data_IF_764901531397
#
_entry.id   IF_764901531397
#
_cell.length_a   1.000
_cell.length_b   1.000
_cell.length_c   1.000
_cell.angle_alpha   90.00
_cell.angle_beta   90.00
_cell.angle_gamma   90.00
#
_symmetry.space_group_name_H-M   'P 1'
#
loop_
_entity.id
_entity.type
_entity.pdbx_description
1 polymer ?
#
# COMPACT_ATOMS: atom_id res chain seq x y z
N UNK A 1 24.07 13.00 -22.64
CA UNK A 1 23.73 11.38 -23.65
C UNK A 1 22.91 10.78 -24.02
N UNK A 2 22.28 9.80 -24.23
CA UNK A 2 21.03 9.35 -24.62
C UNK A 2 20.54 8.46 -23.76
N UNK A 3 19.67 8.26 -23.00
CA UNK A 3 18.68 7.46 -22.51
C UNK A 3 16.90 7.49 -22.06
N UNK A 4 16.60 8.05 -23.48
CA UNK A 4 15.21 7.87 -23.73
C UNK A 4 14.76 6.04 -23.56
N UNK A 5 13.91 5.79 -22.96
CA UNK A 5 13.35 4.38 -22.81
C UNK A 5 12.83 4.29 -23.88
N UNK A 6 13.20 2.91 -24.93
CA UNK A 6 13.02 2.40 -26.55
C UNK A 6 11.32 2.90 -26.47
N UNK A 7 10.95 3.37 -27.00
CA UNK A 7 9.11 3.62 -27.40
C UNK A 7 9.69 2.51 -28.35
N UNK A 8 8.60 1.02 -27.93
CA UNK A 8 8.35 -0.18 -28.96
C UNK A 8 7.62 0.00 -30.29
N UNK A 9 8.56 0.71 -30.78
CA UNK A 9 8.24 0.60 -32.53
C UNK A 9 7.54 -0.96 -32.63
N UNK A 10 6.16 -1.15 -32.15
CA UNK A 10 5.20 -2.06 -32.42
C UNK A 10 5.04 -2.22 -33.63
N UNK A 11 5.19 -2.81 -34.66
CA UNK A 11 4.96 -3.01 -36.59
C UNK A 11 3.60 -1.81 -36.68
N UNK A 12 3.91 -1.55 -37.57
CA UNK A 12 2.60 -0.98 -39.31
C UNK A 12 1.43 -1.56 -38.94
N UNK A 13 0.96 -1.09 -38.03
CA UNK A 13 -0.71 -0.60 -38.18
C UNK A 13 -0.96 0.66 -37.54
N UNK A 14 -1.49 1.80 -38.09
CA UNK A 14 -2.32 2.62 -38.31
C UNK A 14 -3.69 2.78 -37.14
N UNK A 15 -3.43 2.85 -35.60
CA UNK A 15 -4.19 2.98 -34.99
C UNK A 15 -3.76 3.72 -33.97
N UNK A 16 -3.63 4.86 -34.25
CA UNK A 16 -3.10 5.89 -33.07
C UNK A 16 -3.93 6.03 -32.08
N UNK A 17 -4.54 4.93 -30.72
CA UNK A 17 -5.41 4.72 -29.84
C UNK A 17 -5.71 5.85 -28.96
N UNK A 18 -7.06 6.81 -29.37
CA UNK A 18 -6.58 7.89 -28.15
C UNK A 18 -6.48 7.80 -26.60
N UNK A 19 -5.44 8.41 -26.03
CA UNK A 19 -5.50 8.13 -25.08
C UNK A 19 -6.46 8.09 -23.80
N UNK A 20 -7.46 8.42 -23.70
CA UNK A 20 -8.99 8.41 -23.10
C UNK A 20 -9.44 6.77 -23.12
N UNK A 21 -9.25 6.53 -24.87
CA UNK A 21 -9.36 4.77 -24.72
C UNK A 21 -8.68 3.90 -24.20
N UNK A 22 -7.80 4.27 -24.12
CA UNK A 22 -6.57 3.08 -23.56
C UNK A 22 -6.00 3.79 -22.28
N UNK A 23 -6.63 3.96 -21.81
CA UNK A 23 -6.49 4.45 -20.24
C UNK A 23 -7.50 3.38 -19.43
N UNK A 24 -9.19 4.41 -20.44
CA UNK A 24 -10.13 3.38 -19.53
C UNK A 24 -9.86 1.68 -19.77
N UNK A 25 -9.65 1.72 -20.90
CA UNK A 25 -9.08 0.28 -21.37
C UNK A 25 -8.47 -0.55 -19.95
N UNK A 26 -7.26 0.21 -19.74
CA UNK A 26 -6.59 -0.07 -18.59
C UNK A 26 -7.15 -0.23 -17.40
N UNK A 27 -7.69 0.74 -17.42
CA UNK A 27 -8.39 0.99 -15.67
C UNK A 27 -9.56 0.00 -15.85
N UNK A 28 -10.31 -0.33 -16.42
CA UNK A 28 -11.08 -1.31 -16.21
C UNK A 28 -10.21 -2.99 -16.03
N UNK A 29 -9.38 -2.83 -16.76
CA UNK A 29 -8.44 -3.87 -16.08
C UNK A 29 -7.88 -4.54 -14.90
N UNK A 30 -7.25 -3.04 -14.42
CA UNK A 30 -6.67 -2.73 -12.93
C UNK A 30 -8.01 -2.73 -12.24
N UNK A 31 -9.40 -2.25 -12.34
CA UNK A 31 -10.68 -2.51 -11.38
C UNK A 31 -10.84 -3.89 -11.27
N UNK A 32 -11.45 -4.92 -12.41
CA UNK A 32 -11.17 -6.40 -11.98
C UNK A 32 -10.20 -7.18 -11.56
N UNK A 33 -9.01 -6.80 -11.74
CA UNK A 33 -7.79 -7.15 -10.64
C UNK A 33 -7.99 -6.78 -9.39
N UNK A 34 -7.91 -6.03 -8.84
CA UNK A 34 -8.58 -5.13 -7.43
C UNK A 34 -9.83 -6.32 -6.95
N UNK A 35 -10.78 -5.86 -7.96
CA UNK A 35 -12.06 -7.20 -7.28
C UNK A 35 -11.76 -8.49 -6.83
N UNK A 36 -10.86 -8.71 -8.05
CA UNK A 36 -10.56 -10.73 -7.92
C UNK A 36 -9.22 -10.80 -6.58
N UNK A 37 -8.51 -9.33 -6.13
CA UNK A 37 -7.89 -9.44 -4.83
C UNK A 37 -8.62 -9.71 -3.88
N UNK A 38 -9.44 -8.60 -3.79
CA UNK A 38 -10.89 -8.66 -2.50
C UNK A 38 -11.16 -10.12 -2.86
N UNK A 39 -11.76 -10.70 -3.71
CA UNK A 39 -12.67 -11.66 -4.08
C UNK A 39 -11.58 -12.95 -3.21
N UNK A 40 -10.35 -13.00 -3.99
CA UNK A 40 -9.66 -13.93 -3.06
C UNK A 40 -9.33 -13.96 -1.76
N UNK A 41 -8.98 -12.54 -1.31
CA UNK A 41 -9.66 -12.13 0.51
C UNK A 41 -9.41 -13.01 0.97
N UNK A 42 -11.60 -13.09 1.10
CA UNK A 42 -12.56 -13.61 1.65
C UNK A 42 -11.93 -14.96 1.41
N UNK A 43 -12.22 -15.35 0.07
CA UNK A 43 -11.82 -17.12 -0.29
C UNK A 43 -10.92 -17.72 0.72
N UNK A 44 -10.09 -17.28 0.31
CA UNK A 44 -8.59 -17.39 1.71
C UNK A 44 -8.79 -17.44 3.00
N UNK A 45 -9.49 -16.14 3.89
CA UNK A 45 -9.48 -16.08 4.85
C UNK A 45 -10.81 -16.81 5.36
N UNK A 46 -11.46 -17.37 4.55
CA UNK A 46 -12.80 -18.19 5.03
C UNK A 46 -12.35 -19.48 5.07
N UNK A 47 -11.43 -20.26 3.99
CA UNK A 47 -10.60 -21.38 3.76
C UNK A 47 -9.82 -21.83 4.71
N UNK A 48 -9.02 -20.76 5.61
CA UNK A 48 -8.83 -20.72 6.45
C UNK A 48 -9.50 -21.03 7.73
N UNK A 49 -10.20 -20.22 7.90
CA UNK A 49 -11.23 -20.21 8.95
C UNK A 49 -11.86 -21.78 9.53
N UNK A 50 -12.08 -21.89 8.49
CA UNK A 50 -12.65 -23.25 8.24
C UNK A 50 -11.50 -24.61 8.09
N UNK A 51 -10.40 -24.40 7.98
CA UNK A 51 -9.17 -25.01 8.21
C UNK A 51 -8.55 -25.08 10.04
N UNK A 52 -8.92 -24.28 10.03
CA UNK A 52 -8.28 -23.79 11.72
C UNK A 52 -9.35 -24.31 12.57
N UNK A 53 -10.52 -24.78 12.43
CA UNK A 53 -11.82 -25.00 12.87
C UNK A 53 -11.96 -26.51 12.67
N UNK A 54 -11.14 -27.10 11.50
CA UNK A 54 -11.02 -28.30 11.34
C UNK A 54 -10.13 -29.03 12.18
N UNK A 55 -9.06 -28.39 12.02
CA UNK A 55 -8.21 -29.00 13.28
C UNK A 55 -7.93 -28.82 14.61
N UNK A 56 -9.21 -28.27 15.08
CA UNK A 56 -9.55 -28.29 16.39
C UNK A 56 -9.54 -26.76 16.97
N UNK A 57 -8.68 -25.71 16.01
CA UNK A 57 -9.04 -24.78 16.72
C UNK A 57 -10.54 -24.18 17.16
N UNK A 58 -10.23 -23.80 18.51
CA UNK A 58 -11.58 -23.02 19.84
C UNK A 58 -11.46 -21.62 20.11
N UNK A 59 -11.86 -20.81 19.76
CA UNK A 59 -11.60 -19.25 19.71
C UNK A 59 -11.50 -18.91 20.84
N UNK A 60 -12.05 -19.99 22.26
CA UNK A 60 -11.55 -19.58 23.94
C UNK A 60 -10.40 -20.22 24.26
N UNK A 61 -9.24 -20.77 23.07
CA UNK A 61 -7.91 -21.30 23.29
C UNK A 61 -7.02 -20.36 22.86
N UNK A 62 -7.07 -19.50 22.83
CA UNK A 62 -5.84 -18.30 22.17
C UNK A 62 -4.40 -19.08 23.02
N UNK A 63 -3.91 -19.65 22.44
CA UNK A 63 -2.31 -20.38 22.85
C UNK A 63 -1.47 -19.71 22.27
N UNK A 64 -0.26 -20.08 22.39
CA UNK A 64 1.13 -19.50 21.39
C UNK A 64 1.17 -20.36 20.14
N UNK A 65 0.87 -21.65 20.32
CA UNK A 65 0.59 -22.40 18.92
C UNK A 65 -0.29 -22.10 17.68
N UNK A 66 -1.54 -21.53 18.40
CA UNK A 66 -2.34 -21.12 17.78
C UNK A 66 -2.17 -19.64 17.17
N UNK A 67 -1.57 -18.58 18.20
CA UNK A 67 -1.23 -17.80 17.72
C UNK A 67 -0.14 -17.88 16.73
N UNK A 68 0.88 -18.62 16.50
CA UNK A 68 1.88 -18.63 15.69
C UNK A 68 1.20 -19.14 14.37
N UNK A 69 0.55 -19.66 14.13
CA UNK A 69 -0.46 -20.60 13.15
C UNK A 69 -1.55 -19.33 12.70
N UNK A 70 -2.01 -18.34 13.40
CA UNK A 70 -2.94 -17.40 13.17
C UNK A 70 -2.16 -16.97 12.10
N UNK A 71 -0.73 -16.24 12.92
CA UNK A 71 0.38 -15.26 11.89
C UNK A 71 0.76 -15.64 10.50
N UNK A 72 1.01 -16.81 10.53
CA UNK A 72 1.53 -17.39 9.62
C UNK A 72 0.61 -17.64 8.42
N UNK A 73 -0.91 -18.22 8.69
CA UNK A 73 -2.28 -18.21 8.04
C UNK A 73 -2.66 -16.90 7.39
N UNK A 74 -2.31 -15.85 8.09
CA UNK A 74 -2.76 -14.47 8.10
C UNK A 74 -2.10 -14.10 6.48
N UNK A 75 -0.42 -14.07 6.73
CA UNK A 75 0.59 -14.06 6.15
C UNK A 75 0.28 -14.48 4.96
N UNK A 76 0.27 -15.79 4.87
CA UNK A 76 -0.19 -16.62 3.80
C UNK A 76 -1.47 -16.30 2.99
N UNK A 77 -2.25 -15.83 3.11
CA UNK A 77 -3.55 -15.24 3.36
C UNK A 77 -3.08 -13.91 2.23
N UNK A 78 -2.06 -13.01 2.60
CA UNK A 78 -1.68 -12.03 2.30
C UNK A 78 -0.76 -11.85 0.66
N UNK A 79 -0.50 -13.20 0.79
CA UNK A 79 0.66 -13.70 -0.72
C UNK A 79 -0.92 -13.88 -1.43
N UNK A 80 -1.46 -14.51 -0.97
CA UNK A 80 -2.52 -15.67 -1.93
C UNK A 80 -3.51 -14.73 -2.48
N UNK A 81 -4.22 -13.73 -1.59
CA UNK A 81 -5.10 -12.97 -2.29
C UNK A 81 -4.41 -11.55 -2.97
N UNK A 82 -3.59 -10.93 -2.98
CA UNK A 82 -2.84 -10.00 -3.36
C UNK A 82 -1.57 -10.86 -4.79
N UNK A 83 -0.68 -11.38 -4.27
CA UNK A 83 -0.06 -11.62 -5.17
C UNK A 83 0.08 -12.86 -6.45
N UNK A 84 -0.82 -13.58 -6.10
CA UNK A 84 -1.63 -14.25 -6.69
C UNK A 84 -2.93 -13.82 -7.78
N UNK A 85 -3.31 -12.83 -7.81
CA UNK A 85 -4.28 -12.35 -8.98
C UNK A 85 -3.33 -11.42 -9.48
N UNK A 86 -2.24 -10.50 -8.85
CA UNK A 86 -1.07 -9.78 -9.51
C UNK A 86 -0.53 -10.72 -10.51
N UNK A 87 0.17 -11.60 -10.46
CA UNK A 87 0.86 -12.74 -11.10
C UNK A 87 0.10 -13.15 -12.12
N UNK A 88 -1.47 -13.93 -11.88
CA UNK A 88 -2.48 -14.31 -12.87
C UNK A 88 -2.38 -12.74 -14.45
N UNK A 89 -2.57 -11.46 -13.51
CA UNK A 89 -2.79 -10.59 -14.36
C UNK A 89 -1.58 -10.45 -14.69
N UNK A 90 -0.12 -10.35 -14.64
CA UNK A 90 0.76 -10.55 -15.20
C UNK A 90 1.11 -11.14 -16.73
N UNK A 91 0.95 -12.64 -16.64
CA UNK A 91 0.69 -13.39 -17.18
C UNK A 91 -0.40 -13.11 -18.67
N UNK A 92 -1.99 -13.29 -18.39
CA UNK A 92 -2.61 -12.87 -18.87
C UNK A 92 -2.73 -11.44 -19.26
N UNK A 93 -2.15 -10.21 -19.41
CA UNK A 93 -1.74 -9.50 -19.80
C UNK A 93 -0.31 -9.19 -20.44
N UNK A 94 0.72 -10.14 -20.47
CA UNK A 94 1.84 -10.27 -21.17
C UNK A 94 2.65 -9.12 -20.42
N UNK A 95 2.28 -8.65 -19.57
CA UNK A 95 3.39 -7.64 -18.92
C UNK A 95 4.77 -8.02 -18.63
N UNK A 96 5.98 -7.29 -19.16
CA UNK A 96 7.01 -6.81 -18.62
C UNK A 96 7.93 -7.30 -17.50
N UNK A 97 8.12 -8.26 -16.76
CA UNK A 97 8.58 -8.26 -15.10
C UNK A 97 9.54 -6.85 -14.84
N UNK A 98 10.87 -6.72 -15.77
CA UNK A 98 11.38 -5.67 -15.83
C UNK A 98 10.60 -4.03 -15.81
N UNK A 99 9.50 -4.10 -16.12
CA UNK A 99 8.64 -2.95 -15.97
C UNK A 99 8.19 -2.58 -14.68
N UNK A 100 7.76 -3.87 -14.24
CA UNK A 100 7.18 -3.94 -12.94
C UNK A 100 8.36 -3.95 -11.45
N UNK A 101 9.17 -5.06 -11.71
CA UNK A 101 10.44 -4.49 -10.55
C UNK A 101 11.37 -4.06 -11.13
N UNK A 102 11.61 -2.76 -10.76
CA UNK A 102 12.35 -1.77 -11.28
C UNK A 102 13.17 -1.39 -10.42
N UNK A 103 14.19 -1.65 -10.46
CA UNK A 103 16.08 -1.65 -9.44
C UNK A 103 16.72 -0.97 -9.97
N UNK A 104 16.47 0.69 -10.35
CA UNK A 104 17.71 1.24 -11.07
C UNK A 104 18.62 1.42 -9.62
N UNK A 105 20.03 1.83 -9.92
CA UNK A 105 20.93 2.29 -9.04
C UNK A 105 20.77 3.95 -8.54
N UNK A 106 20.94 3.72 -7.05
CA UNK A 106 20.69 4.39 -6.96
C UNK A 106 21.22 5.16 -5.75
N UNK A 107 22.05 5.98 -5.86
CA UNK A 107 22.91 6.96 -4.84
C UNK A 107 22.90 6.71 -3.33
N UNK A 108 23.59 6.33 -2.48
CA UNK A 108 22.80 5.49 -1.02
C UNK A 108 22.21 6.95 -0.50
N UNK A 109 22.96 8.16 -0.12
CA UNK A 109 22.55 9.15 0.28
C UNK A 109 21.02 9.72 -0.78
N UNK A 110 20.84 9.64 -1.85
CA UNK A 110 19.30 9.88 -2.29
C UNK A 110 18.65 8.82 -1.83
N UNK A 111 18.79 7.51 -2.25
CA UNK A 111 18.09 6.43 -1.38
C UNK A 111 17.53 6.54 0.12
N UNK A 112 18.28 7.17 1.12
CA UNK A 112 18.66 7.14 2.27
C UNK A 112 17.31 8.74 2.24
N UNK A 113 17.26 9.16 1.76
CA UNK A 113 17.24 10.58 2.26
C UNK A 113 15.25 10.17 1.38
N UNK A 114 15.40 9.62 0.48
CA UNK A 114 13.87 9.52 0.06
C UNK A 114 13.56 8.53 0.99
N UNK A 115 14.08 7.43 1.96
CA UNK A 115 13.09 6.65 2.97
C UNK A 115 12.92 7.05 3.74
N UNK A 116 13.99 8.42 4.62
CA UNK A 116 13.09 9.04 5.74
C UNK A 116 12.11 9.97 5.72
N UNK A 117 12.44 10.49 4.47
CA UNK A 117 11.17 11.89 3.90
C UNK A 117 9.66 11.13 3.77
N UNK A 118 9.71 9.71 3.50
CA UNK A 118 8.96 8.64 3.08
C UNK A 118 7.96 8.32 4.27
N UNK A 119 9.24 7.58 4.95
CA UNK A 119 8.53 7.33 6.03
C UNK A 119 8.05 8.29 7.20
N UNK A 120 8.80 9.79 7.32
CA UNK A 120 8.16 10.25 7.94
C UNK A 120 7.24 10.80 7.85
N UNK A 121 6.67 10.80 6.37
CA UNK A 121 5.14 11.68 6.03
C UNK A 121 4.09 9.83 5.94
N UNK A 122 4.88 9.05 5.94
CA UNK A 122 3.99 7.92 6.63
C UNK A 122 3.47 7.75 8.18
N UNK A 123 4.65 8.33 8.70
CA UNK A 123 3.96 8.40 10.11
C UNK A 123 2.92 9.16 10.43
N UNK A 124 3.36 10.99 9.80
CA UNK A 124 2.53 12.01 9.95
C UNK A 124 0.97 11.89 9.57
N UNK A 125 0.89 10.53 8.90
CA UNK A 125 -0.30 9.83 8.27
C UNK A 125 -1.36 9.62 9.22
N UNK A 126 -0.53 9.12 10.62
CA UNK A 126 -1.33 8.72 11.64
C UNK A 126 -2.54 9.89 12.09
N UNK A 127 -1.99 11.24 12.26
CA UNK A 127 -2.44 11.94 12.88
C UNK A 127 -3.68 12.41 12.17
N UNK A 128 -3.77 12.98 10.69
CA UNK A 128 -5.09 13.07 9.80
C UNK A 128 -6.04 11.98 9.91
N UNK A 129 -5.78 10.53 10.00
CA UNK A 129 -6.42 9.42 10.22
C UNK A 129 -6.99 9.71 11.33
N UNK A 130 -6.17 9.56 12.59
CA UNK A 130 -6.79 9.49 14.01
C UNK A 130 -7.80 10.77 14.28
N UNK A 131 -7.93 11.89 13.05
CA UNK A 131 -8.74 12.80 13.27
C UNK A 131 -10.08 12.52 12.15
N UNK A 132 -9.78 11.74 11.59
CA UNK A 132 -11.44 10.73 11.15
C UNK A 132 -11.76 9.99 12.08
N UNK A 133 -11.03 9.10 12.49
CA UNK A 133 -11.74 8.37 13.63
C UNK A 133 -11.99 9.10 14.82
N UNK A 134 -11.66 9.81 14.88
CA UNK A 134 -12.22 11.05 16.35
C UNK A 134 -13.80 11.55 16.01
N UNK A 135 -13.67 11.97 14.66
CA UNK A 135 -15.17 12.60 13.98
C UNK A 135 -16.30 11.52 13.78
N UNK A 136 -15.75 9.94 13.43
CA UNK A 136 -16.57 9.23 13.48
C UNK A 136 -16.85 8.55 14.44
N UNK A 137 -16.58 8.34 15.47
CA UNK A 137 -16.67 8.41 16.77
C UNK A 137 -17.58 9.32 17.80
N UNK A 138 -17.45 10.95 17.26
CA UNK A 138 -18.52 12.02 17.66
C UNK A 138 -20.18 11.82 16.92
N UNK A 139 -19.51 10.83 16.00
CA UNK A 139 -20.74 10.75 14.91
C UNK A 139 -22.06 9.44 15.35
N UNK A 140 -21.05 8.78 16.41
CA UNK A 140 -21.65 7.55 17.12
C UNK A 140 -21.58 6.38 17.08
N UNK A 141 -20.06 6.02 15.87
CA UNK A 141 -19.48 4.99 15.75
C UNK A 141 -18.71 4.74 15.89
N UNK A 142 -18.41 3.28 16.00
CA UNK A 142 -17.34 2.57 16.81
C UNK A 142 -16.52 2.30 15.36
N UNK A 143 -14.93 2.67 15.82
CA UNK A 143 -14.26 1.57 14.96
C UNK A 143 -13.94 0.61 15.32
N UNK A 144 -14.35 -0.37 14.18
CA UNK A 144 -13.84 -1.86 14.25
C UNK A 144 -12.55 -2.36 14.68
N UNK A 145 -11.88 -1.79 15.65
CA UNK A 145 -10.38 -2.31 15.89
C UNK A 145 -10.50 -3.15 16.94
N UNK A 146 -10.79 -4.36 16.68
CA UNK A 146 -10.83 -5.78 17.36
C UNK A 146 -9.74 -6.01 16.91
N UNK A 147 -8.73 -5.38 18.72
CA UNK A 147 -7.21 -6.05 18.95
C UNK A 147 -7.02 -7.42 18.09
N UNK A 148 -6.27 -7.97 17.02
CA UNK A 148 -5.67 -9.22 16.69
C UNK A 148 -4.98 -9.84 18.72
N UNK A 149 -5.29 -10.70 19.38
CA UNK A 149 -5.29 -11.30 20.61
C UNK A 149 -3.24 -11.38 19.88
N UNK A 150 -2.49 -10.55 21.10
CA UNK A 150 -1.30 -11.16 21.02
C UNK A 150 -1.03 -12.04 21.92
N UNK A 151 -0.26 -13.19 21.84
CA UNK A 151 0.38 -13.68 22.80
C UNK A 151 1.60 -13.47 23.25
N UNK A 152 2.41 -12.65 24.56
CA UNK A 152 3.07 -11.92 24.44
C UNK A 152 4.72 -13.08 24.74
N UNK A 153 4.58 -13.54 23.77
CA UNK A 153 5.69 -14.78 23.52
C UNK A 153 6.92 -14.44 22.32
N UNK A 154 8.30 -14.46 22.62
CA UNK A 154 9.45 -13.84 21.45
C UNK A 154 8.68 -14.72 20.48
N UNK A 155 8.68 -15.68 20.21
CA UNK A 155 8.36 -16.22 18.71
C UNK A 155 6.27 -15.42 18.46
N UNK A 156 5.94 -15.45 19.21
CA UNK A 156 4.54 -14.77 18.52
C UNK A 156 4.97 -13.62 18.13
N UNK A 157 6.02 -12.83 18.85
CA UNK A 157 6.13 -11.55 18.48
C UNK A 157 6.91 -11.49 16.99
N UNK A 158 7.79 -12.25 16.78
CA UNK A 158 8.59 -12.26 15.87
C UNK A 158 7.85 -12.83 14.60
N UNK A 159 6.58 -13.39 14.73
CA UNK A 159 5.93 -14.28 13.54
C UNK A 159 4.69 -13.13 13.42
N UNK A 160 3.87 -12.06 14.41
CA UNK A 160 3.51 -11.04 14.27
C UNK A 160 4.41 -10.31 13.47
N UNK A 161 5.58 -9.42 13.97
CA UNK A 161 6.39 -9.00 12.78
C UNK A 161 6.44 -8.92 11.37
N UNK A 162 6.57 -10.99 11.25
CA UNK A 162 7.33 -11.11 9.32
C UNK A 162 5.05 -10.79 8.85
N UNK A 163 4.13 -11.16 9.63
CA UNK A 163 2.84 -11.22 9.36
C UNK A 163 2.46 -9.70 8.69
N UNK A 164 2.49 -8.81 9.32
CA UNK A 164 2.10 -7.57 9.84
C UNK A 164 3.03 -6.45 8.98
N UNK A 165 4.66 -7.07 9.15
CA UNK A 165 5.34 -5.94 8.91
C UNK A 165 6.44 -6.15 7.51
N UNK A 166 6.17 -7.01 7.62
CA UNK A 166 7.52 -7.77 5.88
C UNK A 166 6.17 -7.94 4.94
N UNK A 167 5.52 -9.06 5.52
CA UNK A 167 4.68 -10.24 3.94
C UNK A 167 4.09 -9.22 3.41
N UNK A 168 3.19 -8.55 3.59
CA UNK A 168 1.82 -7.76 3.52
C UNK A 168 2.26 -6.25 2.85
N UNK A 169 3.64 -5.68 3.38
CA UNK A 169 3.95 -4.39 2.69
C UNK A 169 4.75 -4.54 1.44
N UNK A 170 5.29 -6.10 1.51
CA UNK A 170 5.93 -6.71 0.20
C UNK A 170 5.29 -6.73 -0.78
N UNK A 171 4.10 -7.57 -0.36
CA UNK A 171 3.11 -7.84 -1.66
C UNK A 171 2.20 -6.81 -2.07
N UNK A 172 2.25 -5.42 -1.55
CA UNK A 172 1.20 -4.67 -1.28
C UNK A 172 2.33 -3.89 -2.39
N UNK A 173 3.26 -3.34 -2.16
CA UNK A 173 4.34 -2.59 -2.99
C UNK A 173 4.24 -3.33 -4.51
N UNK A 174 4.66 -4.70 -4.56
CA UNK A 174 4.51 -5.55 -5.79
C UNK A 174 3.58 -5.36 -6.56
N UNK A 175 2.36 -5.12 -5.94
CA UNK A 175 0.85 -4.90 -6.58
C UNK A 175 0.67 -3.50 -6.65
N UNK A 176 1.06 -2.63 -6.04
CA UNK A 176 0.61 -1.05 -6.13
C UNK A 176 1.57 -0.43 -6.97
N UNK A 177 2.71 -0.49 -6.82
CA UNK A 177 3.88 -0.11 -7.42
C UNK A 177 4.62 -0.39 -8.52
N UNK A 178 4.80 -1.85 -8.66
CA UNK A 178 4.72 -2.70 -9.53
C UNK A 178 4.31 -2.41 -10.33
N UNK A 179 3.04 -2.97 -10.01
CA UNK A 179 1.74 -3.46 -11.16
C UNK A 179 1.23 -2.11 -11.53
N UNK A 180 0.30 -1.38 -10.66
CA UNK A 180 -1.13 -0.97 -10.88
C UNK A 180 -0.59 0.41 -11.48
N UNK A 181 0.27 0.77 -11.05
CA UNK A 181 1.58 2.18 -10.91
C UNK A 181 1.83 2.55 -12.09
N UNK A 182 2.96 1.51 -12.67
CA UNK A 182 3.63 0.90 -13.93
C UNK A 182 2.54 1.08 -15.07
N UNK A 183 1.52 0.73 -14.96
CA UNK A 183 0.56 0.77 -16.12
C UNK A 183 0.15 2.01 -16.11
N UNK A 184 -0.04 3.19 -15.62
CA UNK A 184 -0.52 4.62 -15.25
C UNK A 184 0.80 5.23 -15.87
N UNK A 185 1.62 4.93 -15.04
CA UNK A 185 2.99 6.27 -15.89
C UNK A 185 2.78 6.21 -17.47
N UNK A 186 2.97 5.73 -18.04
CA UNK A 186 2.29 5.68 -19.62
C UNK A 186 1.64 6.84 -19.93
N UNK A 187 0.60 7.38 -18.88
CA UNK A 187 -0.17 8.44 -19.08
C UNK A 187 0.07 9.96 -18.41
N UNK A 188 1.18 9.29 -17.74
CA UNK A 188 1.54 10.68 -16.77
C UNK A 188 1.78 10.08 -15.38
N UNK A 189 2.91 11.04 -14.67
CA UNK A 189 3.43 10.31 -13.58
C UNK A 189 2.81 10.63 -11.69
N UNK A 190 2.00 12.26 -12.37
CA UNK A 190 1.47 12.73 -11.29
C UNK A 190 -0.09 11.69 -11.14
N UNK A 191 -0.79 11.63 -12.46
CA UNK A 191 -1.93 10.97 -12.47
C UNK A 191 -1.74 9.61 -11.60
N UNK A 192 -0.56 8.89 -11.97
CA UNK A 192 0.04 7.66 -11.90
C UNK A 192 0.00 7.49 -10.36
N UNK A 193 0.44 8.33 -9.53
CA UNK A 193 1.08 8.33 -8.69
C UNK A 193 -0.38 8.51 -7.45
N UNK A 194 -1.26 9.87 -7.84
CA UNK A 194 -2.45 9.62 -7.06
C UNK A 194 -3.26 8.69 -7.57
N UNK A 195 -3.62 8.25 -8.70
CA UNK A 195 -4.57 7.14 -9.08
C UNK A 195 -3.94 5.98 -8.15
N UNK A 196 -2.87 5.60 -8.36
CA UNK A 196 -2.27 4.02 -7.36
C UNK A 196 -2.48 4.64 -5.68
N UNK A 197 -2.46 5.40 -5.07
CA UNK A 197 -2.04 5.90 -4.01
C UNK A 197 -4.14 5.72 -3.47
N UNK A 198 -4.70 6.86 -4.49
CA UNK A 198 -6.29 6.56 -4.41
C UNK A 198 -6.66 5.03 -3.93
N UNK A 199 -6.27 4.10 -4.94
CA UNK A 199 -6.58 2.68 -5.27
C UNK A 199 -6.50 1.73 -4.19
N UNK A 200 -4.91 2.48 -3.65
CA UNK A 200 -4.33 1.57 -2.32
C UNK A 200 -4.99 2.03 -1.22
N UNK A 201 -5.25 3.11 -0.58
CA UNK A 201 -6.55 3.81 -0.11
C UNK A 201 -7.26 2.53 0.25
N UNK A 202 -8.36 2.98 -0.28
CA UNK A 202 -9.37 2.27 -0.58
C UNK A 202 -9.95 0.97 -0.60
N UNK A 203 -8.58 0.01 -0.67
CA UNK A 203 -8.59 -1.22 -0.55
C UNK A 203 -8.39 -1.55 0.77
N UNK A 204 -8.00 -0.42 1.89
CA UNK A 204 -8.08 -0.85 3.25
C UNK A 204 -9.69 -0.92 3.77
N UNK A 205 -10.61 -0.57 2.74
CA UNK A 205 -12.06 -0.52 3.28
C UNK A 205 -12.67 0.00 4.57
N UNK A 206 -11.86 1.38 5.39
CA UNK A 206 -12.23 1.38 6.72
C UNK A 206 -11.78 3.28 6.78
N UNK A 207 -12.59 3.97 6.92
CA UNK A 207 -12.73 4.97 6.41
C UNK A 207 -10.99 6.44 6.96
N UNK A 208 -10.81 6.04 8.08
CA UNK A 208 -9.55 6.46 8.91
C UNK A 208 -8.24 5.99 8.14
N UNK A 209 -8.32 4.48 7.59
CA UNK A 209 -7.03 3.95 7.21
C UNK A 209 -7.30 4.03 6.26
N UNK A 210 -8.49 4.36 5.06
CA UNK A 210 -8.45 4.86 3.59
C UNK A 210 -7.37 5.98 3.66
N UNK A 211 -7.88 6.99 4.57
CA UNK A 211 -6.93 8.51 4.24
C UNK A 211 -5.10 8.22 4.94
N UNK A 212 -4.93 7.04 6.12
CA UNK A 212 -3.52 6.76 6.28
C UNK A 212 -2.84 5.68 4.88
N UNK A 213 -3.59 5.27 4.73
CA UNK A 213 -3.04 4.68 3.72
C UNK A 213 -2.96 5.18 1.97
N UNK A 214 -3.96 6.30 1.38
CA UNK A 214 -3.66 7.47 0.77
C UNK A 214 -2.62 8.07 0.65
N UNK A 215 -2.37 8.87 1.85
CA UNK A 215 -1.18 9.74 2.56
C UNK A 215 0.05 8.54 2.42
N UNK A 216 0.46 7.40 2.59
CA UNK A 216 1.37 6.50 2.78
C UNK A 216 1.49 6.07 1.26
N UNK A 217 0.24 6.26 0.16
CA UNK A 217 0.07 5.72 -1.19
C UNK A 217 1.43 6.72 -1.52
N UNK A 218 0.93 7.93 -1.66
CA UNK A 218 1.41 9.41 -2.20
C UNK A 218 3.06 9.23 -2.44
N UNK A 219 3.90 8.95 -0.96
CA UNK A 219 4.45 9.14 -0.62
C UNK A 219 5.57 7.99 -0.86
N UNK A 220 5.00 7.00 -1.05
CA UNK A 220 5.86 5.84 -1.59
C UNK A 220 5.80 6.04 -3.46
N UNK A 221 4.46 5.94 -3.71
CA UNK A 221 4.19 6.33 -5.13
C UNK A 221 5.68 7.27 -5.51
N UNK A 222 5.51 8.19 -5.21
CA UNK A 222 6.53 9.78 -5.26
C UNK A 222 8.02 8.64 -5.47
N UNK A 223 8.18 8.44 -4.14
CA UNK A 223 9.99 7.61 -4.01
C UNK A 223 10.09 6.43 -5.55
N UNK A 224 9.18 5.45 -5.90
CA UNK A 224 8.65 4.59 -6.66
C UNK A 224 9.48 5.91 -7.93
N UNK A 225 8.70 6.59 -8.34
CA UNK A 225 9.06 7.50 -9.48
C UNK A 225 10.09 8.48 -9.60
N UNK A 226 10.64 8.38 -8.46
CA UNK A 226 11.90 9.58 -8.23
C UNK A 226 13.00 8.85 -8.85
N UNK A 227 13.19 7.91 -7.77
CA UNK A 227 13.95 6.56 -7.98
C UNK A 227 14.66 5.42 -8.57
N UNK A 228 13.34 5.08 -9.65
CA UNK A 228 12.80 3.73 -10.41
C UNK A 228 13.57 2.84 -9.31
N UNK A 229 13.62 2.44 -7.94
CA UNK A 229 13.95 1.73 -7.23
C UNK A 229 12.79 1.07 -6.43
N UNK A 230 12.20 -0.10 -6.62
CA UNK A 230 11.16 -0.54 -5.92
C UNK A 230 11.25 -0.91 -4.45
N UNK A 231 12.42 -1.40 -4.27
CA UNK A 231 12.99 -1.53 -2.66
C UNK A 231 13.17 -0.65 -1.86
N UNK A 232 13.16 0.78 -2.21
CA UNK A 232 12.73 1.98 -1.55
C UNK A 232 12.00 2.31 -0.42
N UNK A 233 10.40 1.76 -1.38
CA UNK A 233 9.45 2.26 -0.89
C UNK A 233 8.87 0.91 0.01
N UNK A 234 9.57 -0.20 -0.49
CA UNK A 234 9.23 -1.34 -0.16
C UNK A 234 9.69 -1.77 1.59
N UNK A 235 10.60 -0.51 1.69
CA UNK A 235 11.60 -0.72 2.99
C UNK A 235 10.91 0.47 3.91
N UNK A 236 10.62 1.12 2.85
CA UNK A 236 10.19 2.64 3.95
C UNK A 236 8.72 1.54 4.47
N UNK A 237 7.86 0.86 3.35
CA UNK A 237 6.68 0.21 4.09
C UNK A 237 6.63 -0.33 4.86
N UNK A 238 7.89 -1.52 5.26
CA UNK A 238 8.46 -2.26 6.01
C UNK A 238 8.58 -1.41 7.41
N UNK A 239 9.28 -0.55 7.24
CA UNK A 239 9.59 0.04 8.38
C UNK A 239 8.61 0.63 9.35
N UNK A 240 7.70 1.61 8.51
CA UNK A 240 6.24 2.01 8.84
C UNK A 240 5.38 1.22 9.56
N UNK A 241 5.24 -0.15 9.13
CA UNK A 241 4.51 -0.79 9.49
C UNK A 241 5.05 -2.14 10.96
N UNK A 242 6.54 -2.15 10.79
CA UNK A 242 7.39 -2.58 11.66
C UNK A 242 7.98 -1.34 13.28
N UNK A 243 7.48 -0.08 12.65
CA UNK A 243 6.97 0.79 13.92
C UNK A 243 5.87 0.72 14.55
N UNK A 244 5.00 0.26 14.43
CA UNK A 244 3.57 -0.04 14.65
C UNK A 244 3.78 -1.03 15.42
N UNK A 245 4.11 -2.25 14.83
CA UNK A 245 4.11 -3.52 15.77
C UNK A 245 4.97 -2.90 16.90
N UNK A 246 6.36 -2.99 17.13
CA UNK A 246 7.02 -2.62 18.14
C UNK A 246 6.40 -1.63 18.96
N UNK A 247 5.54 -0.61 18.78
CA UNK A 247 4.90 0.59 19.53
C UNK A 247 3.73 -0.39 20.09
N UNK A 248 3.02 -1.31 19.23
CA UNK A 248 2.06 -2.09 19.84
C UNK A 248 2.72 -3.29 21.21
N UNK A 249 3.73 -3.43 20.95
CA UNK A 249 4.24 -4.39 21.84
C UNK A 249 4.73 -3.26 23.43
N UNK A 250 5.25 -2.08 23.26
CA UNK A 250 5.58 -1.32 24.14
C UNK A 250 4.38 -0.80 25.11
N UNK A 251 3.27 -0.84 24.22
CA UNK A 251 2.51 -0.95 25.08
C UNK A 251 1.28 -1.79 25.67
N UNK A 252 1.99 -2.69 24.75
CA UNK A 252 1.46 -3.78 25.80
C UNK A 252 2.05 -4.24 27.23
N UNK A 253 3.40 -3.99 27.30
CA UNK A 253 4.19 -4.51 28.27
C UNK A 253 4.57 -3.28 29.42
N UNK A 254 4.40 -1.90 28.99
CA UNK A 254 4.52 -0.52 29.42
C UNK A 254 3.60 0.31 29.72
N UNK A 255 3.19 1.54 30.46
CA UNK A 255 2.26 2.05 30.49
C UNK A 255 2.24 3.11 29.02
N UNK A 256 0.76 3.32 28.75
CA UNK A 256 0.24 4.03 27.87
C UNK A 256 1.21 5.59 27.41
N UNK A 257 1.53 5.74 28.77
CA UNK A 257 2.43 7.58 29.14
C UNK A 257 3.77 7.27 28.19
N UNK A 258 4.09 5.68 28.82
CA UNK A 258 5.80 5.29 27.58
C UNK A 258 5.53 4.97 25.94
N UNK A 259 4.73 4.64 26.17
CA UNK A 259 4.05 4.37 24.86
C UNK A 259 3.82 5.88 23.92
N UNK A 260 3.10 6.81 24.49
CA UNK A 260 3.15 8.37 23.76
C UNK A 260 4.54 8.92 23.95
N UNK A 261 5.29 9.01 24.74
CA UNK A 261 6.49 9.27 24.93
C UNK A 261 6.79 8.98 23.88
N UNK A 262 7.21 7.85 23.46
CA UNK A 262 8.35 6.93 22.45
C UNK A 262 7.77 7.51 21.60
N UNK A 263 6.52 7.25 20.86
CA UNK A 263 5.84 7.58 19.75
C UNK A 263 6.22 9.33 19.05
N UNK A 264 6.12 10.40 19.92
CA UNK A 264 6.02 11.69 19.80
C UNK A 264 7.67 11.96 19.98
N UNK A 265 9.01 11.40 20.55
CA UNK A 265 10.11 11.44 20.19
C UNK A 265 10.73 11.00 18.72
N UNK A 266 9.71 9.95 18.34
CA UNK A 266 10.35 9.10 17.15
C UNK A 266 10.10 9.94 16.21
N UNK A 267 8.77 10.58 15.98
CA UNK A 267 8.36 11.58 15.14
C UNK A 267 9.32 12.51 14.94
N UNK A 268 9.48 13.27 16.36
CA UNK A 268 10.13 14.57 16.39
C UNK A 268 11.49 14.23 15.47
N UNK A 269 12.56 13.26 16.32
CA UNK A 269 13.80 12.54 15.31
C UNK A 269 13.56 12.55 13.80
N UNK A 270 12.32 11.97 13.31
CA UNK A 270 12.13 11.49 11.73
C UNK A 270 11.62 12.76 10.98
N UNK A 271 11.26 13.73 11.82
CA UNK A 271 11.02 15.07 11.31
C UNK A 271 12.22 15.85 10.83
N UNK A 272 13.11 16.38 11.89
CA UNK A 272 14.41 16.66 11.65
C UNK A 272 15.62 16.09 11.00
N UNK A 273 15.41 14.22 11.04
CA UNK A 273 16.35 14.38 9.87
C UNK A 273 15.80 14.28 8.04
N UNK A 274 14.15 14.20 8.03
CA UNK A 274 13.49 14.07 6.78
C UNK A 274 13.78 15.64 6.52
N UNK A 275 13.95 16.97 7.62
CA UNK A 275 14.55 18.43 7.30
C UNK A 275 15.33 18.35 6.03
N UNK A 276 16.64 17.89 6.82
CA UNK A 276 18.48 17.54 6.42
C UNK A 276 18.25 16.91 4.93
N UNK A 277 17.59 15.60 4.57
CA UNK A 277 16.78 15.04 3.06
C UNK A 277 16.11 15.91 2.40
N UNK A 278 15.63 16.79 3.04
CA UNK A 278 14.87 17.73 1.80
C UNK A 278 15.58 18.59 1.59
N UNK A 279 16.93 19.25 2.71
CA UNK A 279 17.31 20.26 1.85
C UNK A 279 18.74 19.62 1.32
N UNK A 280 19.18 18.25 1.01
CA UNK A 280 20.18 18.10 0.58
C UNK A 280 20.04 17.50 -1.12
N UNK A 281 18.26 16.53 -1.01
CA UNK A 281 17.70 16.33 -2.29
C UNK A 281 17.48 18.21 -3.23
N UNK A 282 16.75 18.84 -2.29
CA UNK A 282 17.09 20.56 -3.17
C UNK A 282 18.22 20.83 -3.71
N UNK A 283 19.51 20.80 -2.94
CA UNK A 283 20.85 21.21 -3.37
C UNK A 283 21.38 19.97 -4.37
N UNK A 284 20.55 19.06 -4.35
CA UNK A 284 21.01 17.91 -5.69
C UNK A 284 19.82 17.71 -6.93
N UNK A 285 18.87 18.46 -6.71
CA UNK A 285 17.97 18.63 -7.76
C UNK A 285 18.03 18.32 -8.98
N UNK A 286 19.24 19.02 -10.06
CA UNK A 286 19.42 18.96 -11.07
C UNK A 286 19.85 17.20 -11.34
N UNK A 287 20.02 16.17 -10.30
CA UNK A 287 20.68 14.88 -10.40
C UNK A 287 19.07 13.92 -10.48
N UNK A 288 18.20 14.48 -10.08
CA UNK A 288 17.15 13.71 -10.20
C UNK A 288 16.36 13.28 -11.29
N UNK A 289 16.06 12.12 -11.27
CA UNK A 289 14.77 12.29 -12.64
C UNK A 289 13.67 12.66 -12.56
N UNK A 290 13.64 13.83 -13.48
CA UNK A 290 12.21 14.59 -14.06
C UNK A 290 10.99 13.55 -13.78
N UNK A 291 9.78 14.39 -13.40
CA UNK A 291 8.69 13.63 -13.66
C UNK A 291 8.16 13.51 -15.44
N UNK A 292 7.58 12.37 -15.75
CA UNK A 292 6.89 12.18 -16.88
C UNK A 292 5.95 13.25 -17.25
N UNK A 293 5.79 13.65 -18.08
CA UNK A 293 4.60 14.93 -18.60
C UNK A 293 3.21 14.18 -18.85
N UNK A 294 2.38 14.71 -17.93
CA UNK A 294 0.83 14.38 -18.23
C UNK A 294 0.71 13.67 -19.76
N UNK A 295 0.02 13.19 -20.19
CA UNK A 295 -0.49 13.36 -21.19
C UNK A 295 -2.26 13.92 -21.83
N UNK A 296 -2.76 13.81 -20.35
CA UNK A 296 -4.09 14.63 -20.36
C UNK A 296 -4.00 15.73 -19.07
N UNK A 297 -4.79 15.90 -18.50
CA UNK A 297 -5.06 16.95 -17.35
C UNK A 297 -4.89 15.44 -16.95
N UNK A 298 -4.44 15.55 -15.13
CA UNK A 298 -4.64 15.05 -13.86
C UNK A 298 -6.36 14.82 -13.66
N UNK A 299 -7.04 15.88 -13.59
CA UNK A 299 -8.36 15.49 -13.54
C UNK A 299 -9.05 15.25 -14.67
N UNK A 300 -9.09 15.24 -15.90
CA UNK A 300 -9.42 14.59 -17.03
C UNK A 300 -9.01 12.79 -16.70
N UNK A 301 -7.53 12.21 -16.73
CA UNK A 301 -7.63 10.60 -16.10
C UNK A 301 -8.23 10.51 -15.12
N UNK A 302 -8.49 11.39 -13.98
CA UNK A 302 -9.38 10.61 -13.03
C UNK A 302 -10.35 10.46 -13.44
N UNK A 303 -10.70 11.50 -13.77
CA UNK A 303 -12.41 11.31 -14.87
C UNK A 303 -12.81 9.92 -15.46
N UNK A 304 -11.33 9.61 -16.44
CA UNK A 304 -11.49 8.33 -16.95
C UNK A 304 -11.24 7.40 -16.39
N UNK A 305 -10.64 7.17 -15.26
CA UNK A 305 -10.21 5.81 -14.36
C UNK A 305 -11.51 5.68 -13.93
N UNK A 306 -12.48 6.83 -12.97
CA UNK A 306 -14.00 6.69 -12.57
C UNK A 306 -15.10 6.08 -13.53
N UNK A 307 -15.15 6.58 -14.44
CA UNK A 307 -15.85 6.17 -15.93
C UNK A 307 -15.68 4.66 -16.19
N UNK A 308 -14.87 3.96 -16.02
CA UNK A 308 -14.86 2.29 -16.19
C UNK A 308 -15.40 1.39 -14.82
N UNK A 309 -16.37 0.39 -15.31
CA UNK A 309 -17.18 -0.19 -14.34
C UNK A 309 -16.18 -1.19 -13.72
N UNK A 310 -14.91 -2.03 -13.71
CA UNK A 310 -14.25 -2.11 -12.80
C UNK A 310 -13.75 -1.61 -12.27
N UNK A 311 -13.52 -0.45 -12.22
CA UNK A 311 -13.30 0.57 -11.06
C UNK A 311 -14.44 1.14 -9.93
N UNK A 312 -15.72 1.49 -10.78
CA UNK A 312 -16.43 1.92 -10.10
C UNK A 312 -17.17 0.51 -9.06
N UNK A 313 -17.19 -0.78 -9.79
CA UNK A 313 -17.48 -1.78 -8.48
C UNK A 313 -16.41 -2.02 -7.62
N UNK A 314 -14.97 -1.87 -8.05
CA UNK A 314 -14.12 -2.14 -7.16
C UNK A 314 -14.43 -1.04 -5.75
N UNK A 315 -14.66 0.47 -6.25
CA UNK A 315 -14.80 1.30 -5.07
C UNK A 315 -16.04 1.07 -4.21
N UNK A 316 -17.01 0.97 -5.06
CA UNK A 316 -19.07 0.35 -4.25
C UNK A 316 -18.69 -0.45 -3.28
N UNK A 317 -18.00 -1.21 -3.96
CA UNK A 317 -17.41 -2.61 -2.80
C UNK A 317 -16.41 -1.96 -1.43
N UNK A 318 -15.73 -1.28 -1.82
CA UNK A 318 -14.78 -0.68 -0.59
C UNK A 318 -15.47 0.25 0.37
N UNK A 319 -16.48 1.13 -0.84
CA UNK A 319 -17.11 2.49 0.18
C UNK A 319 -18.37 1.26 1.37
N UNK A 320 -18.98 0.41 0.81
CA UNK A 320 -19.91 -0.69 0.97
C UNK A 320 -19.69 -1.26 2.34
N UNK A 321 -18.12 -2.04 2.41
CA UNK A 321 -17.42 -2.64 3.36
C UNK A 321 -17.31 -1.33 4.28
N UNK A 322 -16.29 -0.50 4.13
CA UNK A 322 -16.29 0.61 5.09
C UNK A 322 -17.47 1.20 5.69
N UNK A 323 -19.05 1.23 5.52
CA UNK A 323 -19.84 1.53 6.30
C UNK A 323 -20.26 0.56 6.90
N UNK A 324 -19.52 -0.82 6.45
CA UNK A 324 -20.63 -1.81 7.18
C UNK A 324 -19.72 -2.10 8.90
N UNK A 325 -18.35 -1.68 8.01
CA UNK A 325 -17.47 -1.24 9.48
C UNK A 325 -17.65 -0.44 10.69
N UNK A 326 -18.67 0.79 10.24
CA UNK A 326 -18.70 1.69 11.13
C UNK A 326 -19.90 1.11 12.28
N UNK A 327 -20.24 -0.19 12.04
CA UNK A 327 -21.36 -0.78 13.39
C UNK A 327 -22.77 -0.21 13.41
N UNK A 328 -23.07 0.08 12.22
CA UNK A 328 -24.08 0.36 11.75
C UNK A 328 -25.42 -0.42 11.78
N UNK A 329 -24.81 -2.09 11.61
CA UNK A 329 -25.44 -3.08 11.03
C UNK A 329 -25.35 -4.52 11.86
#
# INVERSE_FOLDING_TARGET
MKHIFPFQKQNNSFFYEAPNYSLRKQSNKIGFLLCASIAAMYLFSYALQWFLIGVGYQKSTYNEAVSILNYLLNGSVSILSMLLPAVIFIVIFKLKPTNIIVTEQVKPAVGISFFFIGATICLLANFPSNWISAMLENFGFQGSSQPIPVVPTIPSYIMNVLATAVVPPFVEEFLFRGVILSQFRKYGDVFAIIASALLFGLLHRNFSQIVFAFICGLALGITLVRTNNIWIPVSIHIFVNGFYVLLNIVRFHCSTTTYTIVFYIIILVMIFISLFSVLYLLLKKKQLPGFQPEILSTGCSMGNLFANPGILIFTGICIIQSISRLGVF
#
